data_IF_976177249946
#
_entry.id   IF_976177249946
#
_cell.length_a   1.000
_cell.length_b   1.000
_cell.length_c   1.000
_cell.angle_alpha   90.00
_cell.angle_beta   90.00
_cell.angle_gamma   90.00
#
_symmetry.space_group_name_H-M   'P 1'
#
loop_
_entity.id
_entity.type
_entity.pdbx_description
1 polymer ?
#
# COMPACT_ATOMS: atom_id res chain seq x y z
N UNK A 1 59.59 16.69 -47.40
CA UNK A 1 59.01 18.28 -47.04
C UNK A 1 58.35 18.71 -48.24
N UNK A 2 57.07 19.15 -48.09
CA UNK A 2 56.44 19.34 -49.29
C UNK A 2 56.54 20.18 -49.77
N UNK A 3 56.10 20.14 -51.42
CA UNK A 3 56.55 21.69 -52.64
C UNK A 3 55.66 22.90 -51.99
N UNK A 4 56.29 24.09 -51.76
CA UNK A 4 55.57 25.17 -51.77
C UNK A 4 54.73 25.67 -52.41
N UNK A 5 54.49 25.28 -53.36
CA UNK A 5 52.48 25.28 -54.07
C UNK A 5 51.36 24.46 -53.60
N UNK A 6 51.48 23.49 -52.84
CA UNK A 6 51.21 22.38 -51.78
C UNK A 6 50.66 23.13 -50.34
N UNK A 7 51.85 23.57 -49.77
CA UNK A 7 51.63 24.20 -48.47
C UNK A 7 50.87 25.52 -48.69
N UNK A 8 50.94 26.20 -50.11
CA UNK A 8 50.05 27.87 -50.42
C UNK A 8 48.94 27.50 -50.83
N UNK A 9 48.52 26.56 -51.30
CA UNK A 9 47.17 25.68 -52.02
C UNK A 9 46.57 25.45 -50.45
N UNK A 10 46.89 24.48 -49.94
CA UNK A 10 46.26 24.55 -48.74
C UNK A 10 46.09 25.51 -47.48
N UNK A 11 47.03 26.70 -47.21
CA UNK A 11 46.80 27.72 -46.87
C UNK A 11 46.01 28.60 -47.54
N UNK A 12 45.96 28.80 -48.61
CA UNK A 12 44.30 29.50 -49.51
C UNK A 12 43.23 28.90 -49.40
N UNK A 13 43.50 27.42 -49.37
CA UNK A 13 42.12 26.56 -49.27
C UNK A 13 41.73 25.95 -48.21
N UNK A 14 41.46 26.21 -46.78
CA UNK A 14 41.45 25.55 -45.91
C UNK A 14 39.73 24.63 -45.87
N UNK A 15 39.87 23.59 -46.22
CA UNK A 15 38.84 22.78 -46.41
C UNK A 15 38.17 23.01 -44.75
N UNK A 16 37.10 23.60 -44.63
CA UNK A 16 36.40 23.05 -43.86
C UNK A 16 35.77 21.63 -43.16
N UNK A 17 36.45 20.94 -43.05
CA UNK A 17 35.58 19.49 -43.02
C UNK A 17 35.21 19.33 -41.62
N UNK A 18 35.55 20.00 -40.32
CA UNK A 18 34.66 20.10 -39.02
C UNK A 18 33.43 20.42 -39.35
N UNK A 19 32.97 21.73 -39.71
CA UNK A 19 31.68 22.32 -40.45
C UNK A 19 30.47 20.61 -41.20
N UNK A 20 30.85 20.48 -41.75
CA UNK A 20 30.15 19.16 -42.75
C UNK A 20 29.76 18.12 -41.62
N UNK A 21 30.87 17.59 -40.68
CA UNK A 21 31.40 16.36 -39.67
C UNK A 21 30.52 16.92 -38.85
N UNK A 22 30.42 17.99 -38.14
CA UNK A 22 29.08 18.52 -36.77
C UNK A 22 28.34 18.34 -37.46
N UNK A 23 27.53 18.76 -39.23
CA UNK A 23 26.34 18.85 -39.69
C UNK A 23 25.63 17.22 -39.82
N UNK A 24 26.59 16.55 -40.22
CA UNK A 24 26.69 14.97 -40.32
C UNK A 24 26.60 13.79 -39.18
N UNK A 25 26.99 14.52 -38.22
CA UNK A 25 26.73 14.30 -36.62
C UNK A 25 25.56 14.46 -35.92
N UNK A 26 25.22 15.59 -36.29
CA UNK A 26 23.87 16.11 -35.72
C UNK A 26 22.65 15.35 -36.37
N UNK A 27 22.99 15.43 -37.39
CA UNK A 27 21.79 14.53 -38.36
C UNK A 27 21.55 13.22 -38.30
N UNK A 28 22.67 12.62 -37.87
CA UNK A 28 23.01 10.73 -37.68
C UNK A 28 22.51 10.82 -36.25
N UNK A 29 22.78 11.36 -35.42
CA UNK A 29 22.20 12.20 -33.77
C UNK A 29 20.90 11.71 -33.96
N UNK A 30 20.20 12.96 -34.89
CA UNK A 30 18.38 13.48 -34.86
C UNK A 30 18.33 12.28 -35.58
N UNK A 31 18.16 11.42 -36.79
CA UNK A 31 17.53 10.11 -37.16
C UNK A 31 17.85 9.00 -36.56
N UNK A 32 18.80 8.62 -35.37
CA UNK A 32 19.06 8.03 -34.36
C UNK A 32 17.97 7.74 -33.53
N UNK A 33 17.85 9.42 -32.72
CA UNK A 33 16.33 9.47 -31.55
C UNK A 33 15.58 9.39 -32.44
N UNK A 34 14.76 9.71 -33.57
CA UNK A 34 13.50 9.33 -34.40
C UNK A 34 13.72 8.23 -34.69
N UNK A 35 14.57 6.92 -34.90
CA UNK A 35 14.20 5.79 -34.45
C UNK A 35 14.17 5.23 -33.57
N UNK A 36 14.82 5.84 -32.35
CA UNK A 36 14.58 5.26 -31.06
C UNK A 36 13.13 5.32 -30.87
N UNK A 37 12.26 6.71 -30.93
CA UNK A 37 11.17 6.78 -30.55
C UNK A 37 10.29 6.28 -31.28
N UNK A 38 10.29 5.93 -32.89
CA UNK A 38 9.32 4.75 -33.18
C UNK A 38 9.36 3.52 -33.31
N UNK A 39 11.37 2.96 -32.86
CA UNK A 39 10.87 1.68 -32.62
C UNK A 39 10.57 1.17 -30.94
N UNK A 40 10.65 1.89 -30.26
CA UNK A 40 10.74 1.93 -28.72
C UNK A 40 9.40 2.40 -28.08
N UNK A 41 8.42 3.31 -28.76
CA UNK A 41 7.76 4.01 -28.66
C UNK A 41 8.04 5.30 -27.82
N UNK A 42 7.10 6.48 -27.33
CA UNK A 42 7.14 7.66 -26.76
C UNK A 42 7.77 6.89 -25.19
N UNK A 43 8.26 6.76 -24.28
CA UNK A 43 8.20 6.45 -23.26
C UNK A 43 7.89 7.13 -22.06
N UNK A 44 7.80 8.35 -22.14
CA UNK A 44 6.84 9.73 -21.73
C UNK A 44 5.71 9.94 -22.05
N UNK A 45 5.10 8.66 -22.86
CA UNK A 45 3.41 8.77 -23.23
C UNK A 45 2.39 8.89 -21.96
N UNK A 46 1.81 9.45 -21.34
CA UNK A 46 0.92 9.26 -20.47
C UNK A 46 -0.61 9.25 -20.67
N UNK A 47 -1.56 8.59 -19.71
CA UNK A 47 -2.69 8.66 -19.71
C UNK A 47 -3.61 9.52 -18.93
N UNK A 48 -4.76 9.42 -18.94
CA UNK A 48 -5.12 10.57 -18.01
C UNK A 48 -6.80 9.99 -17.75
N UNK A 49 -6.81 9.89 -16.49
CA UNK A 49 -8.32 9.56 -15.90
C UNK A 49 -8.83 10.98 -15.59
N UNK A 50 -10.14 11.17 -16.13
CA UNK A 50 -10.56 12.33 -15.73
C UNK A 50 -11.45 12.22 -14.21
N UNK A 51 -11.22 12.68 -13.44
CA UNK A 51 -12.02 13.05 -11.69
C UNK A 51 -13.05 13.86 -11.36
N UNK A 52 -13.23 14.70 -12.39
CA UNK A 52 -14.27 15.89 -12.14
C UNK A 52 -14.42 16.56 -13.31
N UNK A 53 -15.23 17.46 -13.36
CA UNK A 53 -15.77 18.59 -14.24
C UNK A 53 -14.64 19.06 -15.19
N UNK A 54 -15.04 19.02 -16.74
CA UNK A 54 -13.85 19.60 -17.69
C UNK A 54 -13.61 20.85 -16.94
N UNK A 55 -12.52 20.81 -17.03
CA UNK A 55 -11.91 22.74 -17.00
C UNK A 55 -11.31 22.31 -15.79
N UNK A 56 -11.84 21.89 -14.62
CA UNK A 56 -10.97 21.75 -13.11
C UNK A 56 -9.37 21.47 -13.25
N UNK A 57 -8.93 20.88 -14.17
CA UNK A 57 -7.84 20.48 -13.70
C UNK A 57 -8.27 19.13 -12.95
N UNK A 58 -9.09 18.20 -12.28
CA UNK A 58 -8.98 17.07 -11.78
C UNK A 58 -8.71 15.85 -12.82
N UNK A 59 -7.97 15.43 -12.77
CA UNK A 59 -7.45 14.18 -12.94
C UNK A 59 -6.10 13.60 -12.85
N UNK A 60 -5.73 11.91 -12.75
CA UNK A 60 -4.93 11.00 -12.37
C UNK A 60 -4.17 10.88 -13.80
N UNK A 61 -2.96 11.23 -13.83
CA UNK A 61 -2.04 11.13 -15.07
C UNK A 61 -1.21 10.08 -14.42
N UNK A 62 -0.56 9.18 -15.79
CA UNK A 62 0.49 8.18 -15.53
C UNK A 62 1.15 7.81 -16.46
N UNK A 63 1.83 7.03 -16.09
CA UNK A 63 2.60 7.01 -17.50
C UNK A 63 2.16 5.54 -18.41
N UNK A 64 1.93 5.32 -19.34
CA UNK A 64 1.32 4.27 -19.96
C UNK A 64 1.92 2.87 -19.81
N UNK A 65 3.41 3.14 -19.55
CA UNK A 65 3.76 1.80 -18.86
C UNK A 65 3.18 1.66 -17.59
N UNK A 66 3.42 2.20 -16.82
CA UNK A 66 2.76 1.89 -15.45
C UNK A 66 1.21 1.35 -15.21
N UNK A 67 0.25 1.97 -16.32
CA UNK A 67 -0.63 1.47 -16.70
C UNK A 67 -1.24 0.08 -16.63
N UNK A 68 0.25 -0.37 -17.56
CA UNK A 68 0.24 -1.84 -18.71
C UNK A 68 1.24 -3.06 -17.66
N UNK A 69 1.74 -2.32 -16.92
CA UNK A 69 2.24 -3.29 -16.00
C UNK A 69 1.26 -3.60 -14.61
N UNK A 70 0.62 -4.48 -14.42
CA UNK A 70 0.19 -5.03 -13.41
C UNK A 70 1.44 -4.81 -12.05
N UNK A 71 0.75 -5.27 -10.77
CA UNK A 71 1.01 -5.47 -9.67
C UNK A 71 1.60 -6.93 -9.92
N UNK A 72 3.37 -7.28 -10.33
CA UNK A 72 4.02 -8.64 -10.27
C UNK A 72 3.57 -9.67 -9.70
N UNK A 73 3.24 -9.92 -8.36
CA UNK A 73 2.50 -10.64 -6.93
C UNK A 73 1.65 -10.80 -7.34
N UNK A 74 0.87 -10.61 -8.46
CA UNK A 74 -0.39 -11.52 -8.75
C UNK A 74 -0.21 -12.90 -9.77
N UNK A 75 0.88 -13.11 -10.08
CA UNK A 75 1.40 -13.88 -10.85
C UNK A 75 1.53 -14.85 -9.31
N UNK A 76 2.25 -15.05 -8.71
CA UNK A 76 2.59 -16.13 -7.31
C UNK A 76 1.06 -16.02 -6.42
N UNK A 77 -0.12 -15.57 -6.60
CA UNK A 77 -1.18 -15.65 -6.07
C UNK A 77 -1.72 -17.03 -5.93
N UNK A 78 -1.67 -17.80 -5.30
CA UNK A 78 -2.07 -19.10 -5.20
C UNK A 78 -4.19 -18.99 -4.88
N UNK A 79 -4.53 -19.93 -5.38
CA UNK A 79 -6.39 -19.96 -5.45
C UNK A 79 -6.68 -21.41 -5.70
N UNK A 80 -7.59 -21.86 -5.01
CA UNK A 80 -7.91 -23.23 -5.41
C UNK A 80 -9.80 -23.10 -5.15
N UNK A 81 -10.26 -23.80 -5.71
CA UNK A 81 -12.21 -24.02 -5.78
C UNK A 81 -12.23 -24.59 -4.43
N UNK A 82 -13.41 -24.58 -4.12
CA UNK A 82 -13.96 -24.64 -2.14
C UNK A 82 -14.57 -25.84 -2.99
N UNK A 83 -14.49 -27.21 -2.22
CA UNK A 83 -15.19 -28.00 -1.87
C UNK A 83 -16.67 -28.21 -1.32
N UNK A 84 -17.78 -28.11 -1.94
CA UNK A 84 -18.99 -28.05 -1.74
C UNK A 84 -19.27 -29.35 -0.47
N UNK A 85 -19.49 -28.87 0.76
CA UNK A 85 -19.75 -29.62 1.77
C UNK A 85 -21.18 -30.69 1.58
N UNK A 86 -21.24 -32.30 1.82
CA UNK A 86 -22.18 -33.16 1.92
C UNK A 86 -22.91 -32.88 3.03
N UNK A 87 -23.66 -33.08 3.07
CA UNK A 87 -24.86 -33.40 4.81
C UNK A 87 -24.05 -34.58 5.87
N UNK A 88 -23.84 -34.18 7.03
CA UNK A 88 -23.20 -35.11 7.39
C UNK A 88 -21.93 -35.09 7.67
N UNK A 89 -20.96 -34.48 6.78
CA UNK A 89 -19.35 -34.73 7.10
C UNK A 89 -18.93 -33.84 7.97
N UNK A 90 -17.66 -34.29 8.62
CA UNK A 90 -16.98 -34.23 9.84
C UNK A 90 -16.38 -32.70 9.76
N UNK A 91 -16.66 -32.16 10.62
CA UNK A 91 -16.49 -30.63 10.81
C UNK A 91 -14.97 -30.93 11.88
N UNK A 92 -14.06 -29.77 11.39
CA UNK A 92 -12.59 -30.05 11.73
C UNK A 92 -12.64 -29.35 13.01
N UNK A 93 -14.09 -28.85 13.89
CA UNK A 93 -13.89 -28.43 15.46
C UNK A 93 -14.60 -29.68 15.97
N UNK A 94 -14.92 -31.06 15.55
CA UNK A 94 -15.15 -32.28 16.12
C UNK A 94 -13.55 -33.30 15.92
N UNK A 95 -13.08 -33.11 15.27
CA UNK A 95 -12.03 -33.72 14.26
C UNK A 95 -10.81 -33.72 14.78
N UNK A 96 -10.47 -32.35 15.22
CA UNK A 96 -9.09 -31.56 15.13
C UNK A 96 -9.31 -31.31 16.67
N UNK A 97 -8.09 -31.16 17.00
CA UNK A 97 -7.46 -30.48 18.62
C UNK A 97 -7.40 -29.07 18.45
N UNK A 98 -7.63 -28.03 19.26
CA UNK A 98 -7.44 -26.66 19.38
C UNK A 98 -7.70 -25.88 18.12
N UNK A 99 -8.88 -26.04 17.76
CA UNK A 99 -9.63 -25.46 16.52
C UNK A 99 -10.81 -24.13 17.50
N UNK A 100 -10.01 -23.00 17.47
CA UNK A 100 -10.83 -22.34 17.94
C UNK A 100 -11.66 -21.22 17.18
N UNK A 101 -11.50 -21.21 15.84
CA UNK A 101 -12.05 -20.13 14.82
C UNK A 101 -12.29 -20.84 13.17
N UNK A 102 -11.34 -21.87 13.32
CA UNK A 102 -12.20 -22.51 11.65
C UNK A 102 -12.55 -23.85 11.85
N UNK A 103 -14.00 -24.11 13.17
CA UNK A 103 -14.60 -25.23 13.46
C UNK A 103 -15.58 -25.56 12.67
N UNK A 104 -16.16 -25.04 12.17
CA UNK A 104 -17.38 -24.85 11.07
C UNK A 104 -16.97 -25.28 9.32
N UNK A 105 -15.62 -25.81 9.52
CA UNK A 105 -15.31 -26.19 7.89
C UNK A 105 -14.91 -27.67 8.03
N UNK A 106 -15.28 -28.30 6.93
CA UNK A 106 -15.29 -29.50 6.61
C UNK A 106 -13.55 -30.09 6.75
N UNK A 107 -13.43 -31.07 7.14
CA UNK A 107 -12.04 -31.95 7.00
C UNK A 107 -11.02 -31.05 5.52
N UNK A 108 -11.78 -31.16 4.47
CA UNK A 108 -11.37 -31.10 3.30
C UNK A 108 -11.07 -29.37 2.60
N UNK A 109 -11.91 -28.51 3.57
CA UNK A 109 -11.74 -27.16 3.21
C UNK A 109 -11.22 -26.77 4.24
N UNK A 110 -10.72 -27.18 5.08
CA UNK A 110 -9.97 -26.97 6.47
C UNK A 110 -8.66 -26.92 6.14
N UNK A 111 -8.48 -28.13 5.22
CA UNK A 111 -6.96 -28.26 4.90
C UNK A 111 -6.67 -27.61 3.81
N UNK A 112 -7.46 -27.05 2.99
CA UNK A 112 -7.55 -25.98 1.63
C UNK A 112 -6.63 -25.01 2.27
N UNK A 113 -7.50 -24.29 3.08
CA UNK A 113 -7.33 -23.05 4.15
C UNK A 113 -5.92 -22.78 4.54
N UNK A 114 -5.49 -24.52 5.06
CA UNK A 114 -4.31 -24.45 5.39
C UNK A 114 -3.26 -24.44 4.76
N UNK A 115 -3.27 -25.05 3.45
CA UNK A 115 -2.09 -24.93 2.26
C UNK A 115 -2.23 -23.35 1.83
N UNK A 116 -3.19 -22.86 1.58
CA UNK A 116 -3.57 -21.54 0.98
C UNK A 116 -2.67 -20.57 1.91
N UNK A 117 -2.84 -20.49 3.15
CA UNK A 117 -2.38 -19.78 4.23
C UNK A 117 -0.72 -19.62 4.16
N UNK A 118 -0.59 -21.17 4.46
CA UNK A 118 1.11 -21.65 4.17
C UNK A 118 1.71 -20.72 2.82
N UNK A 119 1.04 -21.09 1.47
CA UNK A 119 1.65 -19.73 -0.14
C UNK A 119 1.49 -18.56 0.02
N UNK A 120 0.42 -18.17 1.25
CA UNK A 120 0.55 -16.75 0.82
C UNK A 120 1.45 -16.11 2.21
N UNK A 121 1.93 -16.82 3.25
CA UNK A 121 2.54 -16.16 4.30
C UNK A 121 3.68 -16.74 4.63
N UNK A 122 4.06 -18.18 4.25
CA UNK A 122 5.19 -18.47 4.58
C UNK A 122 6.13 -19.61 3.42
N UNK A 123 5.48 -19.69 2.41
CA UNK A 123 5.61 -20.54 1.30
C UNK A 123 7.34 -21.17 1.22
N UNK A 124 8.51 -20.26 1.55
CA UNK A 124 9.42 -20.86 2.02
C UNK A 124 9.45 -21.78 3.35
N UNK A 125 9.29 -21.45 4.42
CA UNK A 125 9.14 -21.99 5.70
C UNK A 125 8.46 -23.08 5.52
N UNK A 126 7.28 -23.33 4.92
CA UNK A 126 6.06 -24.34 5.08
C UNK A 126 5.13 -24.18 6.43
N UNK A 127 4.52 -25.66 6.53
CA UNK A 127 3.62 -25.45 7.73
C UNK A 127 4.38 -25.32 9.09
N UNK A 128 5.88 -25.87 9.29
CA UNK A 128 6.49 -25.48 10.11
C UNK A 128 6.70 -24.04 10.74
N UNK A 129 6.71 -23.31 9.64
CA UNK A 129 6.66 -22.18 10.21
C UNK A 129 5.47 -21.24 11.55
N UNK A 130 4.40 -21.91 11.38
CA UNK A 130 3.53 -22.02 12.59
C UNK A 130 3.26 -23.54 13.39
N UNK A 131 3.57 -24.47 12.64
CA UNK A 131 3.62 -25.89 13.73
C UNK A 131 5.05 -26.11 13.94
N UNK A 132 5.01 -26.45 15.24
CA UNK A 132 6.51 -26.72 16.08
C UNK A 132 6.68 -28.27 15.59
N UNK A 133 5.65 -29.07 15.38
CA UNK A 133 5.84 -30.63 15.23
C UNK A 133 5.40 -30.77 13.77
N UNK A 134 4.95 -30.14 13.01
CA UNK A 134 4.37 -29.83 11.59
C UNK A 134 5.16 -31.45 10.84
N UNK A 135 6.45 -31.89 10.91
CA UNK A 135 6.94 -32.83 10.81
C UNK A 135 6.65 -34.18 10.99
N UNK A 136 6.15 -33.94 12.64
CA UNK A 136 5.89 -35.12 13.05
C UNK A 136 4.24 -35.47 13.32
N UNK A 137 3.38 -34.48 12.59
CA UNK A 137 1.62 -34.60 12.13
C UNK A 137 1.24 -33.75 13.66
N UNK A 138 2.47 -33.31 14.43
CA UNK A 138 1.44 -32.48 15.66
C UNK A 138 1.03 -30.92 15.02
N UNK A 139 -0.05 -30.79 15.22
CA UNK A 139 -0.53 -29.21 14.66
C UNK A 139 -1.58 -28.58 15.52
N UNK A 140 -1.34 -28.90 16.97
CA UNK A 140 -2.43 -28.71 17.68
C UNK A 140 -1.79 -27.64 18.73
N UNK A 141 -0.61 -27.85 19.28
CA UNK A 141 -0.12 -27.21 20.32
C UNK A 141 0.33 -25.48 19.62
N UNK A 142 0.02 -24.35 20.56
CA UNK A 142 0.54 -23.09 20.37
C UNK A 142 1.40 -22.73 20.80
N UNK A 143 2.88 -23.86 20.97
CA UNK A 143 4.04 -23.39 21.38
C UNK A 143 4.86 -22.02 20.47
N UNK A 144 4.26 -22.06 19.28
CA UNK A 144 5.41 -21.15 18.72
C UNK A 144 3.95 -19.99 18.25
N UNK A 145 4.88 -18.29 18.68
CA UNK A 145 3.68 -17.35 18.89
C UNK A 145 3.46 -17.40 17.43
N UNK A 146 4.13 -17.34 15.91
CA UNK A 146 3.13 -17.41 14.69
C UNK A 146 2.11 -17.94 14.37
N UNK A 147 1.63 -19.08 15.59
CA UNK A 147 -0.09 -19.76 15.63
C UNK A 147 -0.64 -18.74 16.26
N UNK A 148 -0.44 -17.76 17.28
CA UNK A 148 -1.15 -17.09 17.97
C UNK A 148 -1.75 -16.35 16.85
N UNK A 149 -0.56 -15.67 16.82
CA UNK A 149 -0.77 -14.38 15.55
C UNK A 149 -1.58 -15.05 14.14
N UNK A 150 -1.15 -16.08 14.19
CA UNK A 150 -1.99 -16.20 12.80
C UNK A 150 -3.81 -16.63 13.34
N UNK A 151 -4.18 -17.06 13.81
CA UNK A 151 -5.42 -17.64 14.48
C UNK A 151 -5.92 -15.92 14.57
N UNK A 152 -5.20 -14.59 15.47
CA UNK A 152 -5.56 -13.41 15.45
C UNK A 152 -5.67 -12.93 13.77
N UNK A 153 -4.94 -13.09 13.26
CA UNK A 153 -5.19 -12.58 11.76
C UNK A 153 -6.44 -13.18 10.96
N UNK A 154 -6.38 -14.14 11.33
CA UNK A 154 -7.49 -15.38 10.26
C UNK A 154 -9.32 -14.26 11.00
N UNK A 155 -9.12 -13.93 12.58
CA UNK A 155 -10.10 -13.28 13.02
C UNK A 155 -10.20 -11.98 12.58
N UNK A 156 -9.07 -11.51 12.28
CA UNK A 156 -8.88 -9.81 11.62
C UNK A 156 -9.52 -9.53 10.19
N UNK A 157 -9.35 -11.11 8.88
CA UNK A 157 -9.64 -11.25 8.47
C UNK A 157 -10.93 -10.88 8.21
N UNK A 158 -11.63 -12.04 8.53
CA UNK A 158 -13.08 -12.23 8.33
C UNK A 158 -13.70 -10.77 9.40
N UNK A 159 -13.52 -10.10 10.21
CA UNK A 159 -13.74 -8.58 10.43
C UNK A 159 -13.71 -8.07 9.49
N UNK A 160 -12.77 -7.54 8.87
CA UNK A 160 -12.49 -6.83 7.55
C UNK A 160 -13.17 -6.99 6.68
N UNK A 161 -13.51 -8.21 6.02
CA UNK A 161 -14.70 -8.69 5.19
C UNK A 161 -15.76 -8.40 5.36
N UNK A 162 -16.52 -8.65 6.50
CA UNK A 162 -17.80 -8.59 7.22
C UNK A 162 -18.14 -7.26 7.60
N UNK A 163 -17.35 -6.52 8.28
CA UNK A 163 -17.46 -4.95 9.07
C UNK A 163 -17.32 -3.98 8.26
N UNK A 164 -16.23 -4.32 7.00
CA UNK A 164 -15.81 -3.26 6.60
C UNK A 164 -16.09 -3.17 4.62
N UNK A 165 -17.29 -4.20 4.24
CA UNK A 165 -17.70 -4.36 3.31
C UNK A 165 -17.77 -2.87 2.53
N UNK A 166 -18.10 -1.37 3.59
CA UNK A 166 -18.11 0.16 2.63
C UNK A 166 -17.00 0.50 1.94
N UNK A 167 -15.45 -0.22 2.60
CA UNK A 167 -14.42 0.05 2.11
C UNK A 167 -13.89 -1.23 1.41
N UNK A 168 -13.64 -2.09 1.47
CA UNK A 168 -13.17 -3.23 0.91
C UNK A 168 -13.93 -3.73 -0.36
N UNK A 169 -15.45 -3.61 -0.09
CA UNK A 169 -16.66 -4.41 -1.95
C UNK A 169 -17.28 -2.96 -2.42
N UNK A 170 -16.62 -1.99 -1.63
CA UNK A 170 -17.37 -0.42 -2.26
C UNK A 170 -17.25 -0.33 -3.76
N UNK A 171 -17.10 -1.17 -4.68
CA UNK A 171 -17.30 -1.17 -6.10
C UNK A 171 -17.63 -2.58 -6.58
N UNK A 172 -17.27 -3.25 -5.95
CA UNK A 172 -16.90 -4.98 -6.52
C UNK A 172 -16.50 -6.25 -5.26
N UNK A 173 -17.35 -7.06 -5.09
CA UNK A 173 -16.62 -8.26 -4.25
C UNK A 173 -15.57 -8.16 -4.30
N UNK A 174 -14.45 -8.02 -3.81
CA UNK A 174 -13.12 -8.43 -3.73
C UNK A 174 -12.28 -8.82 -2.34
N UNK A 175 -12.72 -8.37 -1.48
CA UNK A 175 -12.36 -8.63 0.13
C UNK A 175 -10.94 -8.47 0.41
N UNK A 176 -10.26 -8.88 1.26
CA UNK A 176 -9.18 -8.82 1.60
C UNK A 176 -8.68 -11.14 2.01
N UNK A 177 -7.55 -11.27 1.74
CA UNK A 177 -7.07 -11.96 2.59
C UNK A 177 -5.59 -12.34 3.20
N UNK A 178 -4.65 -13.06 3.14
CA UNK A 178 -3.54 -12.86 3.73
C UNK A 178 -2.54 -12.34 2.99
N UNK A 179 -2.84 -12.93 1.80
CA UNK A 179 -1.67 -12.28 0.30
C UNK A 179 -1.56 -10.79 0.23
N UNK A 180 -2.79 -10.36 0.48
CA UNK A 180 -3.29 -8.98 0.34
C UNK A 180 -1.84 -8.01 0.68
N UNK A 181 -1.83 -8.52 2.68
CA UNK A 181 -0.70 -7.75 2.91
C UNK A 181 0.72 -8.30 3.05
N UNK A 182 0.62 -9.91 3.32
CA UNK A 182 1.57 -10.83 2.89
C UNK A 182 2.75 -10.82 1.22
N UNK A 183 1.90 -10.94 0.64
CA UNK A 183 2.51 -11.68 -0.29
C UNK A 183 3.71 -12.39 -0.38
N UNK A 184 3.54 -13.59 0.52
CA UNK A 184 4.73 -14.43 0.42
C UNK A 184 5.42 -14.18 1.49
N UNK A 185 5.72 -13.49 2.07
CA UNK A 185 6.20 -13.26 3.14
C UNK A 185 5.92 -12.92 4.39
N UNK A 186 6.35 -13.82 5.56
CA UNK A 186 6.23 -14.39 6.67
C UNK A 186 6.16 -12.60 7.59
N UNK A 187 6.71 -11.57 7.23
CA UNK A 187 6.41 -10.30 7.69
C UNK A 187 6.08 -9.42 6.35
N UNK A 188 4.78 -8.93 6.60
CA UNK A 188 4.43 -7.96 5.27
C UNK A 188 5.77 -6.75 5.46
N UNK A 189 5.75 -6.63 3.70
CA UNK A 189 5.98 -5.25 3.15
C UNK A 189 5.19 -4.29 3.58
N UNK A 190 6.36 -2.90 3.80
CA UNK A 190 5.05 -1.48 3.92
C UNK A 190 4.29 -1.94 5.69
N UNK A 191 4.48 -2.17 6.35
CA UNK A 191 4.42 -2.27 8.07
C UNK A 191 5.05 -0.99 8.09
N UNK A 192 4.74 -0.19 9.48
CA UNK A 192 5.41 1.21 10.14
C UNK A 192 5.31 0.38 11.14
N UNK A 193 6.39 1.67 11.65
CA UNK A 193 6.94 1.95 13.26
C UNK A 193 6.86 3.76 13.48
N UNK A 194 6.56 3.90 14.96
CA UNK A 194 7.09 4.96 15.11
C UNK A 194 8.60 5.85 15.21
N UNK A 195 8.39 6.57 14.72
CA UNK A 195 10.11 6.93 14.49
C UNK A 195 10.47 8.87 14.86
N UNK A 196 9.70 9.76 15.31
CA UNK A 196 9.53 11.10 15.74
C UNK A 196 10.31 10.47 16.82
N UNK A 197 10.32 11.64 17.49
CA UNK A 197 11.19 12.40 17.08
C UNK A 197 11.93 11.77 15.92
N UNK A 198 12.07 12.97 14.96
CA UNK A 198 13.15 12.53 13.54
C UNK A 198 14.92 13.76 13.68
N UNK A 199 14.30 14.35 14.19
CA UNK A 199 15.77 15.34 14.67
C UNK A 199 16.27 15.46 16.06
N UNK A 200 16.98 14.72 16.75
CA UNK A 200 17.41 14.90 18.06
C UNK A 200 17.96 15.91 18.76
N UNK A 201 18.53 16.78 17.86
CA UNK A 201 19.12 17.84 18.12
C UNK A 201 18.24 19.71 18.18
N UNK A 202 16.82 19.10 17.96
CA UNK A 202 15.69 19.74 17.66
C UNK A 202 14.52 19.69 19.17
N UNK A 203 13.65 20.84 19.07
CA UNK A 203 12.64 20.25 19.91
C UNK A 203 11.27 20.81 19.57
N UNK A 204 10.15 20.51 19.79
CA UNK A 204 8.76 20.97 19.64
C UNK A 204 8.96 20.50 18.07
N UNK A 205 8.01 21.28 17.16
CA UNK A 205 7.30 20.73 15.62
C UNK A 205 8.84 20.17 14.93
N UNK A 206 9.67 21.30 15.32
CA UNK A 206 11.17 21.15 14.43
C UNK A 206 11.46 19.76 14.51
N UNK A 207 11.73 18.99 15.30
CA UNK A 207 12.14 17.66 15.88
C UNK A 207 11.36 16.69 15.44
N UNK A 208 9.84 17.28 14.74
CA UNK A 208 8.86 15.99 14.45
C UNK A 208 9.35 16.34 12.16
N UNK A 209 9.69 17.28 11.63
CA UNK A 209 9.84 17.78 10.60
C UNK A 209 11.02 18.06 9.98
N UNK A 210 11.16 18.61 8.70
CA UNK A 210 12.54 18.99 7.92
C UNK A 210 13.75 17.65 7.47
N UNK A 211 13.11 16.33 7.77
CA UNK A 211 13.81 15.10 7.56
C UNK A 211 12.98 14.49 6.35
N UNK A 212 13.92 14.09 5.73
CA UNK A 212 12.93 13.34 4.58
C UNK A 212 12.58 11.50 4.96
N UNK A 213 11.56 11.04 5.74
CA UNK A 213 11.67 10.03 5.76
C UNK A 213 10.53 9.16 5.44
N UNK A 214 10.80 7.94 4.78
CA UNK A 214 9.37 6.84 4.36
C UNK A 214 8.17 6.95 4.79
N UNK A 215 7.87 7.11 6.04
CA UNK A 215 6.58 8.17 6.76
C UNK A 215 5.81 9.28 5.97
N UNK A 216 6.93 10.56 5.79
CA UNK A 216 6.88 11.63 5.52
C UNK A 216 6.97 11.27 3.74
N UNK A 217 7.01 10.46 3.49
CA UNK A 217 7.24 10.44 1.62
C UNK A 217 7.80 10.57 0.76
N UNK A 218 9.52 11.27 1.75
CA UNK A 218 10.17 11.72 1.07
C UNK A 218 10.27 13.18 1.56
N UNK A 219 9.21 14.01 2.25
CA UNK A 219 9.04 15.08 2.09
C UNK A 219 9.80 15.57 3.25
N UNK A 220 9.84 17.32 3.02
CA UNK A 220 10.56 18.04 5.20
C UNK A 220 9.11 17.71 5.86
N UNK A 221 8.15 17.26 5.30
CA UNK A 221 6.81 17.20 6.28
C UNK A 221 6.81 16.41 7.55
N UNK A 222 6.14 16.83 9.01
CA UNK A 222 5.97 15.86 9.87
C UNK A 222 5.75 14.25 9.70
N UNK A 223 6.98 13.70 10.29
CA UNK A 223 6.81 11.91 10.36
C UNK A 223 5.93 11.32 11.23
N UNK A 224 5.06 11.99 11.57
CA UNK A 224 4.40 11.55 13.42
C UNK A 224 2.87 11.51 12.71
N UNK A 225 2.47 11.69 11.80
CA UNK A 225 1.33 11.82 11.13
C UNK A 225 0.80 10.58 10.77
N UNK A 226 1.04 9.30 10.67
CA UNK A 226 0.72 7.81 10.41
C UNK A 226 0.30 8.00 12.54
N UNK A 227 1.03 7.94 13.49
CA UNK A 227 0.54 8.02 15.11
C UNK A 227 -0.18 8.51 15.68
N UNK A 228 -0.02 9.89 15.25
CA UNK A 228 -1.47 10.97 15.42
C UNK A 228 -2.94 10.67 14.69
N UNK A 229 -2.50 10.24 13.59
CA UNK A 229 -4.43 9.78 13.12
C UNK A 229 -4.61 8.01 13.36
N UNK A 230 -3.99 7.53 13.06
CA UNK A 230 -4.34 6.40 12.83
C UNK A 230 -3.96 5.44 14.33
N UNK A 231 -3.46 6.32 15.57
CA UNK A 231 -3.30 6.14 16.99
C UNK A 231 -3.78 6.03 17.84
N UNK A 232 -3.54 7.50 17.66
CA UNK A 232 -3.89 8.76 18.74
C UNK A 232 -5.52 9.17 18.47
N UNK A 233 -5.97 8.88 16.92
CA UNK A 233 -7.39 9.45 16.62
C UNK A 233 -7.29 11.02 16.50
N UNK A 234 -6.37 11.87 16.63
CA UNK A 234 -6.35 13.22 16.79
C UNK A 234 -7.30 13.44 14.88
N UNK A 235 -8.06 15.05 15.04
CA UNK A 235 -9.19 15.45 14.31
C UNK A 235 -7.99 15.83 12.80
N UNK A 236 -8.48 15.25 11.64
CA UNK A 236 -7.60 15.31 10.44
C UNK A 236 -8.16 16.90 10.10
N UNK A 237 -9.45 17.10 10.04
CA UNK A 237 -9.87 18.44 9.41
C UNK A 237 -9.33 19.86 10.02
N UNK A 238 -8.46 20.63 9.35
CA UNK A 238 -7.74 21.81 9.50
C UNK A 238 -8.54 22.90 8.76
N UNK A 239 -9.68 22.79 8.75
CA UNK A 239 -10.41 24.30 8.01
C UNK A 239 -11.68 24.92 8.91
N UNK A 240 -11.64 25.84 8.83
CA UNK A 240 -12.69 26.64 9.53
C UNK A 240 -13.66 26.72 8.40
N UNK A 241 -15.03 26.60 8.64
CA UNK A 241 -16.33 26.62 7.70
C UNK A 241 -16.63 27.58 7.80
N UNK A 242 -16.72 28.61 8.31
CA UNK A 242 -16.93 30.55 8.63
C UNK A 242 -15.56 31.41 8.12
N UNK A 243 -15.71 32.18 7.25
CA UNK A 243 -15.15 33.39 6.56
C UNK A 243 -14.05 33.70 7.57
N UNK A 244 -15.04 33.79 8.84
CA UNK A 244 -13.87 34.45 10.52
C UNK A 244 -14.36 33.75 11.22
N UNK A 245 -13.60 32.75 11.81
CA UNK A 245 -13.29 32.49 13.26
C UNK A 245 -12.65 32.26 14.25
N UNK A 246 -13.21 33.33 15.82
CA UNK A 246 -12.72 33.48 16.86
C UNK A 246 -12.29 32.04 17.42
N UNK A 247 -10.80 32.50 17.62
CA UNK A 247 -10.07 31.73 18.35
C UNK A 247 -8.67 31.91 18.40
N UNK A 248 -7.64 31.52 19.10
CA UNK A 248 -6.69 30.97 19.70
C UNK A 248 -5.94 30.03 19.03
N UNK A 249 -4.70 30.06 18.38
CA UNK A 249 -4.05 29.07 17.92
C UNK A 249 -2.85 28.51 19.10
N UNK A 250 -2.61 29.41 20.28
CA UNK A 250 -2.15 29.08 21.49
C UNK A 250 -3.01 28.16 22.36
N UNK A 251 -3.92 28.25 22.37
CA UNK A 251 -5.01 27.64 23.24
C UNK A 251 -5.89 26.63 22.74
N UNK A 252 -5.09 26.13 21.20
CA UNK A 252 -6.09 25.22 20.52
C UNK A 252 -7.39 25.36 20.07
N UNK A 253 -7.56 26.49 19.87
CA UNK A 253 -9.16 26.85 19.69
C UNK A 253 -9.66 26.70 18.26
N UNK A 254 -7.99 26.69 17.38
CA UNK A 254 -8.52 26.23 15.89
C UNK A 254 -7.16 25.83 15.12
N UNK A 255 -7.51 25.29 14.16
CA UNK A 255 -6.35 24.45 13.92
C UNK A 255 -4.96 25.56 13.61
N UNK A 256 -3.68 25.14 13.64
CA UNK A 256 -2.20 25.84 13.34
C UNK A 256 -2.13 25.40 11.89
N UNK A 257 -0.97 26.12 11.27
CA UNK A 257 -0.07 26.21 10.65
C UNK A 257 0.19 24.24 10.31
N UNK A 258 1.47 23.99 11.94
CA UNK A 258 1.85 22.98 12.01
C UNK A 258 0.75 21.70 11.94
N UNK A 259 -0.43 21.65 12.59
CA UNK A 259 -1.36 20.67 12.17
C UNK A 259 -1.55 21.04 11.20
N UNK A 260 -1.91 22.01 10.25
CA UNK A 260 -2.08 22.01 8.83
C UNK A 260 -0.71 20.92 8.01
N UNK A 261 0.31 21.45 8.23
CA UNK A 261 1.21 20.66 7.85
C UNK A 261 1.66 19.01 8.09
N UNK A 262 1.11 18.44 9.43
CA UNK A 262 0.72 17.04 9.79
C UNK A 262 -0.45 16.30 8.70
N UNK A 263 -1.48 17.14 8.45
CA UNK A 263 -2.53 16.91 7.99
C UNK A 263 -2.04 16.64 6.41
N UNK A 264 -1.27 17.51 5.66
CA UNK A 264 -0.55 17.49 4.34
C UNK A 264 0.39 16.67 4.46
N UNK A 265 1.00 16.24 5.37
CA UNK A 265 1.92 14.66 5.10
C UNK A 265 1.02 13.26 5.63
N UNK A 266 -0.23 13.25 6.08
CA UNK A 266 -0.73 12.52 6.02
C UNK A 266 -1.63 12.00 4.73
N UNK A 267 -2.18 13.18 4.22
CA UNK A 267 -2.63 13.25 2.59
C UNK A 267 -1.12 12.85 1.86
N UNK A 268 -0.56 12.99 1.79
CA UNK A 268 0.67 12.98 0.67
C UNK A 268 1.07 11.40 1.49
N UNK A 269 1.02 10.74 2.23
CA UNK A 269 0.96 9.36 2.94
C UNK A 269 -0.27 8.46 2.32
N UNK A 270 -1.39 9.28 2.14
CA UNK A 270 -2.86 8.76 1.16
C UNK A 270 -2.18 8.60 -0.40
N UNK A 271 -1.76 9.64 -0.94
CA UNK A 271 -1.70 9.49 -1.79
C UNK A 271 -0.76 8.96 -2.85
N UNK A 272 0.63 8.72 -2.33
CA UNK A 272 1.57 7.80 -2.21
C UNK A 272 1.02 6.00 -2.31
N UNK A 273 0.44 5.51 -1.35
CA UNK A 273 -0.06 4.46 -0.77
C UNK A 273 -0.71 3.98 -1.70
N UNK A 274 -1.29 5.01 -2.60
CA UNK A 274 -2.80 4.50 -3.91
C UNK A 274 -2.40 4.34 -4.94
N UNK A 275 -1.29 5.51 -5.25
CA UNK A 275 -0.39 5.82 -6.54
C UNK A 275 -1.64 6.77 -7.18
N UNK A 276 -2.07 7.51 -6.58
CA UNK A 276 -3.07 8.41 -6.89
C UNK A 276 -2.13 10.06 -6.94
N UNK A 277 -3.23 10.93 -7.02
CA UNK A 277 -2.83 12.39 -7.01
C UNK A 277 -4.10 12.85 -5.88
N UNK A 278 -3.88 14.19 -5.33
CA UNK A 278 -4.98 15.19 -4.59
C UNK A 278 -6.55 15.15 -5.33
N UNK A 279 -6.41 15.13 -6.23
CA UNK A 279 -7.56 15.79 -7.07
C UNK A 279 -8.70 14.14 -7.54
N UNK A 280 -7.55 13.11 -6.94
CA UNK A 280 -8.55 11.19 -6.84
C UNK A 280 -9.56 11.52 -5.97
N UNK A 281 -9.42 12.36 -4.83
CA UNK A 281 -10.20 12.52 -3.92
C UNK A 281 -11.18 13.42 -3.49
N UNK A 282 -10.52 14.64 -4.01
CA UNK A 282 -10.58 16.32 -3.90
C UNK A 282 -10.65 17.35 -5.14
N UNK A 283 -11.61 18.36 -4.74
CA UNK A 283 -11.53 19.64 -5.53
C UNK A 283 -10.45 20.17 -5.05
N UNK A 284 -9.30 20.53 -5.44
CA UNK A 284 -8.00 21.34 -4.42
C UNK A 284 -8.32 22.40 -4.38
N UNK A 285 -9.56 23.27 -4.67
CA UNK A 285 -10.39 24.88 -4.65
C UNK A 285 -10.91 24.78 -3.31
N UNK A 286 -11.44 23.63 -2.51
CA UNK A 286 -12.12 23.20 -1.13
C UNK A 286 -11.78 22.13 -1.25
N UNK A 287 -10.68 22.05 -0.27
CA UNK A 287 -10.61 20.29 0.27
C UNK A 287 -11.43 19.88 1.21
N UNK A 288 -12.07 20.48 2.05
CA UNK A 288 -13.37 20.21 3.38
C UNK A 288 -14.39 20.42 2.26
N UNK A 289 -15.17 20.66 1.30
CA UNK A 289 -15.90 20.70 1.04
C UNK A 289 -16.56 19.69 0.31
N UNK A 290 -17.71 18.87 0.87
CA UNK A 290 -18.22 17.61 0.74
C UNK A 290 -19.14 17.51 -0.41
N UNK A 291 -19.43 18.90 -0.98
CA UNK A 291 -20.08 19.00 -2.28
C UNK A 291 -19.28 18.94 -3.45
N UNK A 292 -17.72 18.75 -3.27
CA UNK A 292 -17.00 18.88 -3.96
C UNK A 292 -15.82 18.10 -3.88
N UNK A 293 -15.87 16.94 -3.65
CA UNK A 293 -14.97 15.53 -3.11
C UNK A 293 -15.81 14.34 -4.15
N UNK A 294 -15.20 13.70 -4.55
CA UNK A 294 -14.99 12.75 -5.64
C UNK A 294 -15.80 11.23 -4.56
N UNK A 295 -16.53 10.42 -5.22
CA UNK A 295 -16.96 9.32 -3.94
C UNK A 295 -16.03 8.61 -3.37
N UNK A 296 -14.72 8.25 -3.99
CA UNK A 296 -13.32 7.77 -3.50
C UNK A 296 -13.06 8.67 -1.88
N UNK A 297 -13.39 10.05 -1.77
CA UNK A 297 -13.29 10.60 -0.50
C UNK A 297 -13.90 9.99 0.81
N UNK A 298 -15.21 9.26 0.38
CA UNK A 298 -16.10 8.62 0.95
C UNK A 298 -15.68 7.22 1.47
N UNK A 299 -15.19 6.29 0.48
CA UNK A 299 -14.54 4.92 1.18
C UNK A 299 -12.95 5.47 1.59
N UNK A 300 -12.45 6.55 1.20
CA UNK A 300 -11.24 6.41 2.10
C UNK A 300 -11.36 7.12 3.54
N UNK A 301 -12.45 7.74 3.73
CA UNK A 301 -12.67 8.21 5.21
C UNK A 301 -13.02 6.79 5.79
N UNK A 302 -13.27 5.40 5.70
CA UNK A 302 -14.37 4.40 5.69
C UNK A 302 -12.69 3.57 5.91
N UNK A 303 -11.65 3.55 4.91
CA UNK A 303 -10.25 2.73 5.21
C UNK A 303 -9.26 3.61 6.01
N UNK A 304 -9.76 5.22 6.86
CA UNK A 304 -8.95 5.31 8.15
C UNK A 304 -9.87 4.86 9.20
N UNK A 305 -10.67 4.61 9.32
CA UNK A 305 -11.35 4.01 10.28
C UNK A 305 -11.10 2.33 10.04
N UNK A 306 -10.79 1.87 9.48
CA UNK A 306 -10.98 0.58 9.27
C UNK A 306 -9.59 0.57 9.90
N UNK A 307 -8.55 1.30 9.36
CA UNK A 307 -6.95 1.13 9.88
C UNK A 307 -6.43 1.63 11.22
N UNK A 308 -7.60 2.18 11.57
CA UNK A 308 -7.84 2.73 12.90
C UNK A 308 -7.68 1.38 13.98
N UNK A 309 -9.04 0.61 13.32
CA UNK A 309 -9.34 -0.56 14.33
C UNK A 309 -8.72 -1.68 14.26
N UNK A 310 -8.04 -2.01 12.78
CA UNK A 310 -6.57 -3.01 12.62
C UNK A 310 -5.92 -2.76 13.76
N UNK A 311 -5.57 -1.42 14.06
CA UNK A 311 -4.16 -1.23 14.67
C UNK A 311 -4.47 -1.33 16.14
N UNK A 312 -5.68 -0.74 16.69
CA UNK A 312 -5.98 -0.61 17.74
C UNK A 312 -6.61 -2.41 18.58
N UNK A 313 -6.97 -3.04 17.46
CA UNK A 313 -8.14 -4.55 18.17
C UNK A 313 -7.01 -5.43 17.61
N UNK A 314 -6.20 -5.26 16.69
CA UNK A 314 -5.71 -6.91 16.25
C UNK A 314 -4.15 -6.33 15.81
N UNK A 315 -3.21 -5.40 15.88
CA UNK A 315 -2.12 -5.49 16.01
C UNK A 315 -1.61 -5.00 17.35
N UNK A 316 -1.73 -3.53 17.82
CA UNK A 316 -1.16 -3.61 18.96
C UNK A 316 -1.42 -4.18 20.37
N UNK A 317 -2.57 -5.63 20.45
CA UNK A 317 -2.98 -6.20 21.65
C UNK A 317 -1.62 -7.85 21.35
N UNK A 318 -1.39 -7.57 20.18
CA UNK A 318 -0.14 -8.98 19.88
C UNK A 318 1.09 -8.31 20.22
N UNK A 319 1.02 -7.43 20.37
CA UNK A 319 2.67 -6.88 21.02
C UNK A 319 3.69 -7.83 21.60
N UNK A 320 2.93 -8.21 22.83
CA UNK A 320 3.51 -9.08 24.15
C UNK A 320 3.81 -10.63 22.92
N UNK A 321 3.03 -10.58 22.43
CA UNK A 321 3.39 -12.25 21.50
C UNK A 321 4.92 -12.17 20.36
N UNK A 322 5.18 -11.04 20.47
CA UNK A 322 5.95 -10.94 19.19
C UNK A 322 7.42 -10.82 19.95
N UNK A 323 8.23 -11.53 19.57
CA UNK A 323 9.90 -11.36 19.49
C UNK A 323 10.09 -10.30 19.35
N UNK A 324 11.46 -9.77 20.04
CA UNK A 324 11.97 -8.44 19.76
C UNK A 324 12.31 -8.08 18.54
N UNK A 325 12.53 -9.15 17.73
CA UNK A 325 12.90 -8.83 16.46
C UNK A 325 11.79 -8.47 15.62
N UNK A 326 10.72 -8.55 16.14
CA UNK A 326 9.85 -7.97 15.19
C UNK A 326 9.35 -6.89 15.52
N UNK A 327 9.83 -5.93 16.85
CA UNK A 327 9.45 -5.03 17.71
C UNK A 327 10.07 -3.66 16.79
N UNK A 328 9.65 -2.54 16.90
CA UNK A 328 10.28 -1.67 16.09
C UNK A 328 11.18 -1.15 16.53
N UNK A 329 12.79 -0.42 16.25
CA UNK A 329 14.02 -0.35 17.31
C UNK A 329 14.20 1.06 17.79
N UNK A 330 12.99 1.88 17.69
CA UNK A 330 12.90 2.99 18.70
C UNK A 330 12.37 2.95 20.09
N UNK A 331 11.05 2.30 20.15
CA UNK A 331 10.36 2.14 21.40
C UNK A 331 9.53 0.71 21.44
N UNK A 332 10.48 -0.20 20.71
CA UNK A 332 10.07 -1.54 20.81
C UNK A 332 7.85 -1.62 20.56
N UNK A 333 7.82 -1.32 19.63
CA UNK A 333 6.45 -1.01 19.13
C UNK A 333 5.89 -1.93 18.38
N UNK A 334 5.10 -2.65 18.14
CA UNK A 334 4.27 -3.61 17.46
C UNK A 334 4.64 -3.17 15.45
N UNK A 335 4.50 -3.56 14.66
CA UNK A 335 4.51 -3.50 13.36
C UNK A 335 3.35 -3.05 12.46
N UNK A 336 2.78 -1.98 12.67
CA UNK A 336 1.55 -1.85 12.42
C UNK A 336 1.07 -1.31 10.99
N UNK A 337 -0.22 -1.48 10.66
CA UNK A 337 -1.12 -1.75 9.69
C UNK A 337 -1.43 -0.22 9.39
N UNK A 338 -0.76 0.36 7.63
CA UNK A 338 -1.81 1.74 7.08
C UNK A 338 -2.26 1.07 6.07
N UNK A 339 -2.78 1.99 4.87
CA UNK A 339 -3.19 2.16 3.49
C UNK A 339 -1.73 1.74 2.80
N UNK A 340 -0.74 1.89 2.98
CA UNK A 340 0.33 1.04 1.86
C UNK A 340 0.37 -0.33 2.08
N UNK A 341 0.39 -0.94 3.31
CA UNK A 341 0.32 -2.32 3.68
C UNK A 341 -0.41 -3.72 3.06
N UNK A 342 -1.81 -2.72 2.38
CA UNK A 342 -2.87 -3.74 1.18
C UNK A 342 -2.52 -3.25 0.28
N UNK A 343 -2.08 -1.84 0.24
CA UNK A 343 -2.69 -1.15 -1.44
C UNK A 343 -1.04 -1.01 -2.14
N UNK A 344 0.08 -0.99 -1.67
CA UNK A 344 1.42 -0.78 -2.27
C UNK A 344 1.18 -0.10 -3.27
N UNK A 345 1.00 1.03 -3.47
CA UNK A 345 0.61 1.93 -4.39
C UNK A 345 -0.13 2.00 -5.72
N UNK A 346 -1.11 0.79 -5.18
CA UNK A 346 -2.44 0.45 -6.32
C UNK A 346 -3.76 1.27 -5.80
N UNK A 347 -4.48 1.73 -6.64
CA UNK A 347 -5.71 2.25 -6.24
C UNK A 347 -6.52 1.22 -5.28
N UNK A 348 -6.76 0.41 -6.25
CA UNK A 348 -6.98 -1.35 -5.94
C UNK A 348 -5.82 -2.06 -5.53
N UNK A 349 -6.17 -2.72 -3.81
CA UNK A 349 -4.74 -3.97 -3.89
C UNK A 349 -5.66 -4.66 -4.73
N UNK A 350 -4.18 -5.42 -5.79
CA UNK A 350 -3.94 -6.32 -7.03
C UNK A 350 -4.48 -6.05 -7.90
N UNK A 351 -5.08 -5.43 -8.30
CA UNK A 351 -5.68 -4.67 -9.37
C UNK A 351 -7.17 -4.73 -8.97
N UNK A 352 -7.46 -5.11 -7.91
CA UNK A 352 -9.03 -5.53 -7.46
C UNK A 352 -9.21 -6.76 -7.71
N UNK A 353 -7.98 -7.97 -7.65
CA UNK A 353 -9.08 -9.42 -7.36
C UNK A 353 -9.80 -9.73 -6.70
N UNK A 354 -10.74 -10.53 -7.02
CA UNK A 354 -11.17 -10.93 -6.06
C UNK A 354 -10.86 -12.06 -5.26
N UNK A 355 -10.89 -12.26 -4.26
CA UNK A 355 -9.82 -12.71 -3.32
C UNK A 355 -10.50 -13.76 -2.09
N UNK A 356 -11.51 -13.02 -2.16
CA UNK A 356 -12.51 -14.02 -1.28
C UNK A 356 -13.11 -14.78 -1.64
N UNK A 357 -13.45 -14.80 -3.02
CA UNK A 357 -14.15 -15.68 -4.25
C UNK A 357 -14.11 -17.58 -4.04
N UNK A 358 -12.60 -17.81 -3.75
CA UNK A 358 -12.66 -18.96 -3.77
C UNK A 358 -12.40 -19.57 -2.01
N UNK A 359 -12.40 -18.58 -1.19
CA UNK A 359 -12.49 -18.41 0.54
C UNK A 359 -13.37 -18.61 1.20
N UNK A 360 -14.78 -18.72 1.07
CA UNK A 360 -15.72 -18.17 1.85
C UNK A 360 -15.54 -18.31 3.54
N UNK A 361 -14.58 -18.90 3.73
CA UNK A 361 -14.85 -19.21 5.31
C UNK A 361 -13.62 -18.28 5.68
N UNK A 362 -12.85 -16.98 4.87
CA UNK A 362 -12.55 -15.71 4.97
C UNK A 362 -13.00 -14.57 4.65
N UNK A 363 -14.74 -15.04 4.58
CA UNK A 363 -15.27 -13.61 3.77
C UNK A 363 -16.71 -13.13 4.62
N UNK A 364 -16.88 -14.06 5.99
CA UNK A 364 -17.29 -13.66 6.86
C UNK A 364 -17.41 -14.22 8.28
N UNK A 365 -17.07 -14.09 9.19
CA UNK A 365 -17.32 -14.70 10.82
C UNK A 365 -18.56 -15.78 10.81
N UNK A 366 -19.42 -15.34 10.51
CA UNK A 366 -20.54 -16.78 10.32
C UNK A 366 -20.06 -18.05 9.63
N UNK A 367 -20.99 -19.06 9.56
CA UNK A 367 -20.71 -20.47 9.26
C UNK A 367 -20.67 -20.20 6.95
N UNK A 368 -19.61 -20.58 6.41
CA UNK A 368 -19.07 -20.06 5.18
C UNK A 368 -20.04 -20.79 4.06
N UNK A 369 -20.93 -20.01 3.22
CA UNK A 369 -21.37 -20.88 2.10
C UNK A 369 -20.80 -20.96 0.76
N UNK A 370 -20.84 -22.20 0.61
CA UNK A 370 -19.98 -22.61 -0.67
C UNK A 370 -21.06 -23.14 -1.72
N UNK A 371 -21.37 -22.03 -2.93
CA UNK A 371 -21.79 -22.48 -4.02
C UNK A 371 -21.18 -22.88 -5.28
#
# INVERSE_FOLDING_TARGET
MFPKWFTEWNSKNPTNIYGPAIVVGAAGSAVFAAALLVSFGQPFATDSMQTGPRGTGMHVAKYVTDINTPDPTIEDYYTDEPYIPEEGEELAGDIYENVQVLGDLTDANFNRLMNAMTQWVAPDEGCAYCHSGADEGIYADDDLYTKVVARNMIQMTQSINENWVGHVQANQEVGVNCYTCHRGEAVPSEVWFRIDPVNENAQGWSANQNRATTLSQFTSLPSDALYQYLIEYETIGVHDLESRVAGSIAEGEVASIQQTERTYSFMNYFSNSLGVNCVFCHNSRAFYDPGQVTPQWATASLGISMAQEINADWILPIKDVLPDHRLGPLYADAPKAACKTCHKGYQKPMGGLNVIADWPELATTGTPVYE
#
